data_IF_391352331846
#
_entry.id   IF_391352331846
#
_cell.length_a   1.000
_cell.length_b   1.000
_cell.length_c   1.000
_cell.angle_alpha   90.00
_cell.angle_beta   90.00
_cell.angle_gamma   90.00
#
_symmetry.space_group_name_H-M   'P 1'
#
loop_
_entity.id
_entity.type
_entity.pdbx_description
1 polymer ?
#
# COMPACT_ATOMS: atom_id res chain seq x y z
N UNK A 1 -50.42 -54.88 39.09
CA UNK A 1 -49.01 -54.58 38.53
C UNK A 1 -49.06 -53.16 38.50
N UNK A 2 -47.97 -52.85 38.95
CA UNK A 2 -47.44 -51.21 38.59
C UNK A 2 -47.42 -51.07 37.50
N UNK A 3 -47.98 -49.95 36.73
CA UNK A 3 -46.73 -49.00 35.90
C UNK A 3 -47.58 -47.31 35.82
N UNK A 4 -46.63 -46.83 35.97
CA UNK A 4 -46.23 -45.56 36.34
C UNK A 4 -46.88 -44.74 35.66
N UNK A 5 -47.02 -43.50 36.28
CA UNK A 5 -46.64 -41.88 36.00
C UNK A 5 -47.84 -41.14 34.70
N UNK A 6 -48.58 -40.34 35.44
CA UNK A 6 -48.85 -38.80 34.77
C UNK A 6 -47.85 -38.16 34.79
N UNK A 7 -48.25 -36.90 34.21
CA UNK A 7 -47.59 -35.36 34.01
C UNK A 7 -46.50 -35.24 33.33
N UNK A 8 -46.28 -34.27 32.11
CA UNK A 8 -46.71 -32.90 32.63
C UNK A 8 -47.23 -32.04 31.34
N UNK A 9 -47.99 -31.54 31.24
CA UNK A 9 -48.28 -29.87 29.73
C UNK A 9 -47.66 -29.08 30.51
N UNK A 10 -46.51 -28.68 29.48
CA UNK A 10 -45.82 -27.35 29.97
C UNK A 10 -45.82 -26.39 28.86
N UNK A 11 -46.50 -25.80 28.60
CA UNK A 11 -46.15 -24.28 27.67
C UNK A 11 -45.17 -23.85 28.24
N UNK A 12 -44.19 -23.48 27.34
CA UNK A 12 -43.53 -21.57 27.52
C UNK A 12 -42.75 -21.25 26.20
N UNK A 13 -42.91 -19.99 25.63
CA UNK A 13 -42.52 -19.36 24.56
C UNK A 13 -41.51 -18.69 25.17
N UNK A 14 -40.52 -17.93 23.84
CA UNK A 14 -39.82 -16.69 24.20
C UNK A 14 -38.09 -17.58 24.41
N UNK A 15 -37.42 -16.79 23.11
CA UNK A 15 -37.27 -15.39 22.91
C UNK A 15 -36.38 -15.79 21.24
N UNK A 16 -36.89 -15.25 20.67
CA UNK A 16 -35.49 -14.76 19.38
C UNK A 16 -34.89 -13.65 19.94
N UNK A 17 -33.95 -14.14 20.53
CA UNK A 17 -32.21 -13.08 20.61
C UNK A 17 -31.79 -12.92 19.47
N UNK A 18 -32.59 -11.91 18.84
CA UNK A 18 -31.59 -11.24 17.78
C UNK A 18 -30.70 -10.14 18.67
N UNK A 19 -29.18 -10.96 18.53
CA UNK A 19 -28.28 -10.06 19.23
C UNK A 19 -28.14 -9.19 17.93
N UNK A 20 -28.32 -7.71 18.06
CA UNK A 20 -27.92 -6.72 17.21
C UNK A 20 -26.51 -6.46 17.44
N UNK A 21 -25.51 -6.72 17.32
CA UNK A 21 -24.26 -6.16 16.94
C UNK A 21 -24.28 -5.49 16.42
N UNK A 22 -24.72 -3.70 17.34
CA UNK A 22 -23.79 -2.69 16.69
C UNK A 22 -22.38 -2.66 16.43
N UNK A 23 -21.65 -3.22 15.27
CA UNK A 23 -20.33 -2.55 15.06
C UNK A 23 -20.43 -0.88 14.95
N UNK A 24 -19.83 -0.69 15.96
CA UNK A 24 -19.38 0.69 15.71
C UNK A 24 -18.57 1.03 14.68
N UNK A 25 -19.28 0.75 13.50
CA UNK A 25 -17.95 1.28 12.23
C UNK A 25 -17.92 2.87 12.64
N UNK A 26 -16.69 3.02 13.28
CA UNK A 26 -15.38 4.33 12.98
C UNK A 26 -15.14 4.56 11.39
N UNK A 27 -16.27 5.42 11.10
CA UNK A 27 -15.82 5.85 9.67
C UNK A 27 -14.56 6.63 9.75
N UNK A 28 -13.25 5.72 9.25
CA UNK A 28 -12.19 5.79 8.82
C UNK A 28 -12.42 6.82 7.91
N UNK A 29 -11.88 7.88 8.02
CA UNK A 29 -12.22 9.12 6.76
C UNK A 29 -10.70 9.05 6.29
N UNK A 30 -10.77 8.82 4.66
CA UNK A 30 -9.36 8.93 4.25
C UNK A 30 -9.30 10.19 3.55
N UNK A 31 -8.32 10.69 3.04
CA UNK A 31 -7.77 11.96 2.35
C UNK A 31 -7.38 10.77 1.21
N UNK A 32 -8.00 11.15 0.07
CA UNK A 32 -7.66 10.29 -1.06
C UNK A 32 -7.92 11.51 -2.02
N UNK A 33 -6.34 11.48 -2.75
CA UNK A 33 -6.50 12.18 -4.19
C UNK A 33 -5.80 11.40 -5.29
N UNK A 34 -6.56 11.48 -6.84
CA UNK A 34 -6.02 10.81 -7.81
C UNK A 34 -5.95 9.84 -7.26
N UNK A 35 -6.29 8.86 -6.96
CA UNK A 35 -6.15 7.32 -6.19
C UNK A 35 -5.31 7.09 -5.42
N UNK A 36 -4.57 7.67 -4.68
CA UNK A 36 -3.74 7.96 -4.27
C UNK A 36 -4.32 8.42 -2.28
N UNK A 37 -3.63 7.54 -1.44
CA UNK A 37 -4.41 7.31 0.10
C UNK A 37 -3.43 8.19 1.05
N UNK A 38 -3.40 9.24 1.31
CA UNK A 38 -2.15 10.13 2.23
C UNK A 38 -2.65 10.02 3.24
N UNK A 39 -1.65 9.08 4.31
CA UNK A 39 -1.40 9.03 5.60
C UNK A 39 -0.79 9.60 6.26
N UNK A 40 -1.09 9.42 7.71
CA UNK A 40 -0.30 10.43 8.79
C UNK A 40 0.82 10.14 8.60
N UNK A 41 2.38 10.11 7.63
CA UNK A 41 3.22 10.22 7.86
C UNK A 41 3.76 10.29 6.21
N UNK A 42 4.77 10.06 5.38
CA UNK A 42 6.10 10.33 4.68
C UNK A 42 5.09 9.38 3.09
N UNK A 43 4.70 7.76 3.79
CA UNK A 43 4.52 6.90 2.85
C UNK A 43 3.36 7.45 2.45
N UNK A 44 2.69 7.24 1.07
CA UNK A 44 1.35 7.71 0.16
C UNK A 44 1.18 5.96 -0.37
N UNK A 45 -0.35 5.56 0.20
CA UNK A 45 -0.59 4.43 -0.53
C UNK A 45 -1.34 4.38 -1.80
N UNK A 46 -0.72 3.75 -2.77
CA UNK A 46 -1.20 3.70 -4.51
C UNK A 46 -2.23 2.85 -4.48
N UNK A 47 -2.02 1.87 -3.69
CA UNK A 47 -2.57 0.50 -3.81
C UNK A 47 -2.55 -0.59 -2.11
N UNK A 48 -3.56 -0.90 -1.90
CA UNK A 48 -4.63 -1.41 -2.56
C UNK A 48 -5.98 -0.04 -2.06
N UNK A 49 -6.64 0.04 -2.50
CA UNK A 49 -7.67 1.09 -2.08
C UNK A 49 -8.89 0.40 -0.67
N UNK A 50 -9.31 1.06 -0.08
CA UNK A 50 -10.02 1.23 0.89
C UNK A 50 -11.50 -0.02 0.65
N UNK A 51 -11.14 -0.94 1.28
CA UNK A 51 -12.50 -2.11 1.13
C UNK A 51 -12.52 -3.13 -0.19
N UNK A 52 -11.58 -3.07 -0.51
CA UNK A 52 -10.74 -4.16 -1.73
C UNK A 52 -11.28 -5.17 -1.60
N UNK A 53 -11.84 -6.12 -2.12
CA UNK A 53 -11.50 -7.51 -2.09
C UNK A 53 -9.96 -8.32 -2.45
N UNK A 54 -9.39 -8.87 -2.04
CA UNK A 54 -8.57 -8.92 -1.95
C UNK A 54 -8.28 -10.96 -2.06
N UNK A 55 -6.78 -11.25 -2.57
CA UNK A 55 -6.39 -12.63 -2.88
C UNK A 55 -5.51 -12.49 -4.15
N UNK A 56 -5.34 -14.25 -4.82
CA UNK A 56 -4.39 -14.40 -5.65
C UNK A 56 -2.88 -14.95 -5.03
N UNK A 57 -2.06 -14.83 -5.66
CA UNK A 57 -0.91 -15.41 -5.23
C UNK A 57 -0.32 -14.60 -3.85
N UNK A 58 -0.27 -13.35 -3.80
CA UNK A 58 0.45 -12.43 -3.12
C UNK A 58 -0.73 -11.22 -2.49
N UNK A 59 -0.62 -10.98 -1.16
CA UNK A 59 -1.27 -9.14 -1.11
C UNK A 59 -0.03 -8.58 -1.53
N UNK A 60 -0.95 -7.53 -2.60
CA UNK A 60 -0.07 -6.55 -3.11
C UNK A 60 -0.01 -5.35 -2.32
N UNK A 61 0.69 -4.83 -2.04
CA UNK A 61 0.43 -3.20 -1.33
C UNK A 61 1.89 -2.10 -2.07
N UNK A 62 1.22 -1.25 -2.74
CA UNK A 62 2.05 0.00 -3.86
C UNK A 62 2.24 0.88 -2.67
N UNK A 63 3.86 1.47 -1.98
CA UNK A 63 3.61 2.81 -0.96
C UNK A 63 4.58 3.61 -2.44
N UNK A 64 4.10 5.43 -2.35
CA UNK A 64 5.26 5.85 -2.67
C UNK A 64 5.89 6.01 -1.18
N UNK A 65 7.05 6.09 -1.62
CA UNK A 65 7.99 6.52 -0.07
C UNK A 65 8.49 8.53 -0.37
N UNK A 66 8.34 8.73 -0.67
CA UNK A 66 8.61 10.16 -1.45
C UNK A 66 8.07 11.52 -0.86
N UNK A 67 7.08 11.07 -0.19
CA UNK A 67 6.05 12.35 0.71
C UNK A 67 5.22 13.01 -1.06
N UNK A 68 4.99 12.18 -1.94
CA UNK A 68 4.48 12.96 -2.93
C UNK A 68 5.60 13.79 -4.02
N UNK A 69 6.88 13.25 -3.76
CA UNK A 69 7.99 13.78 -4.73
C UNK A 69 8.41 14.90 -4.02
N UNK A 70 8.37 15.38 -2.11
CA UNK A 70 8.83 15.90 -1.91
C UNK A 70 10.20 15.55 -0.79
N UNK A 71 10.39 14.00 -0.43
CA UNK A 71 11.56 13.29 0.02
C UNK A 71 12.13 12.77 -1.04
N UNK A 72 13.78 13.22 -1.45
CA UNK A 72 14.56 12.21 -2.09
C UNK A 72 14.35 11.08 -1.77
N UNK A 73 14.85 9.52 -2.20
CA UNK A 73 15.59 8.60 -2.22
C UNK A 73 16.26 8.34 -1.06
N UNK A 74 16.30 7.38 -0.02
CA UNK A 74 17.42 7.11 1.31
C UNK A 74 19.07 7.31 0.77
N UNK A 75 18.90 6.48 -0.94
CA UNK A 75 20.38 6.68 -1.80
C UNK A 75 20.88 8.13 -2.09
N UNK A 76 19.96 9.13 -1.82
CA UNK A 76 19.63 10.36 -1.91
C UNK A 76 20.84 11.68 -1.29
N UNK A 77 19.88 10.72 0.36
CA UNK A 77 19.74 11.57 1.32
C UNK A 77 21.19 11.73 2.23
N UNK A 78 21.62 12.56 2.55
CA UNK A 78 22.52 12.61 3.88
C UNK A 78 22.30 12.13 4.92
N UNK A 79 23.01 11.16 5.26
CA UNK A 79 22.24 10.26 7.20
C UNK A 79 22.06 12.00 8.07
N UNK A 80 22.65 12.80 7.55
CA UNK A 80 22.41 13.86 8.37
C UNK A 80 21.00 14.47 8.07
N UNK A 81 20.20 14.46 6.88
CA UNK A 81 19.01 15.28 6.52
C UNK A 81 17.74 15.01 7.84
N UNK A 82 17.55 16.35 7.94
CA UNK A 82 16.89 16.70 8.81
C UNK A 82 15.50 15.86 8.98
N UNK A 83 15.00 15.52 7.54
CA UNK A 83 13.68 14.47 6.82
C UNK A 83 14.64 13.13 6.08
N UNK A 84 13.57 12.02 7.00
CA UNK A 84 13.79 10.92 6.32
C UNK A 84 13.10 9.67 7.05
N UNK A 85 12.92 8.93 6.12
CA UNK A 85 12.30 7.67 6.82
C UNK A 85 13.28 6.34 7.44
N UNK A 86 12.93 6.35 8.48
CA UNK A 86 13.77 5.01 9.28
C UNK A 86 13.04 4.24 9.32
N UNK A 87 12.23 3.52 9.12
CA UNK A 87 11.16 2.20 8.76
C UNK A 87 9.98 2.26 8.42
N UNK A 88 9.38 1.58 7.64
CA UNK A 88 8.06 1.16 7.70
C UNK A 88 7.64 -0.42 8.15
N UNK A 89 6.96 -0.87 8.96
CA UNK A 89 6.33 -1.22 9.65
C UNK A 89 4.97 -1.78 8.62
N UNK A 90 4.97 -3.16 8.08
CA UNK A 90 3.63 -3.61 7.48
C UNK A 90 2.78 -4.66 8.32
N UNK A 91 1.89 -5.12 9.05
CA UNK A 91 0.99 -5.96 10.01
C UNK A 91 -0.30 -6.14 8.87
N UNK A 92 -0.81 -7.24 8.87
CA UNK A 92 -1.68 -7.75 8.85
C UNK A 92 -3.37 -8.30 9.40
N UNK A 93 -3.62 -7.03 9.86
CA UNK A 93 -4.10 -7.60 11.50
C UNK A 93 -6.43 -7.80 11.16
N UNK A 94 -6.86 -8.38 12.25
CA UNK A 94 -8.30 -8.41 12.12
C UNK A 94 -8.87 -9.21 13.57
N UNK A 95 -9.07 -7.82 14.18
CA UNK A 95 -10.53 -7.97 15.48
C UNK A 95 -10.94 -9.07 15.40
N UNK A 96 -11.54 -9.76 14.50
CA UNK A 96 -12.94 -10.49 13.87
C UNK A 96 -12.43 -11.90 14.34
N UNK A 97 -11.24 -12.03 12.71
CA UNK A 97 -10.54 -13.68 13.08
C UNK A 97 -9.46 -13.30 14.19
N UNK A 98 -9.42 -12.71 14.77
CA UNK A 98 -8.25 -13.02 15.87
C UNK A 98 -6.89 -12.72 15.35
N UNK A 99 -6.22 -12.77 14.06
CA UNK A 99 -5.40 -12.98 13.68
C UNK A 99 -4.64 -11.19 13.23
N UNK A 100 -3.12 -11.63 13.39
CA UNK A 100 -1.99 -10.75 13.21
C UNK A 100 -0.84 -11.05 12.79
N UNK A 101 -0.74 -10.95 11.50
CA UNK A 101 0.59 -11.55 10.50
C UNK A 101 1.42 -10.41 10.52
N UNK A 102 2.49 -10.64 10.75
CA UNK A 102 3.78 -9.78 9.93
C UNK A 102 3.54 -9.61 8.69
N UNK A 103 3.79 -8.73 7.93
CA UNK A 103 4.06 -8.61 6.47
C UNK A 103 5.38 -8.71 6.46
N UNK A 104 6.10 -7.73 7.05
CA UNK A 104 7.49 -7.32 6.31
C UNK A 104 8.06 -7.30 8.12
N UNK A 105 9.15 -7.04 7.97
CA UNK A 105 10.24 -6.17 9.57
C UNK A 105 10.24 -7.27 10.23
N UNK A 106 10.12 -8.34 10.62
CA UNK A 106 9.18 -9.51 11.29
C UNK A 106 10.53 -10.15 11.97
N UNK A 107 10.73 -10.02 13.44
CA UNK A 107 11.35 -10.67 14.22
C UNK A 107 11.18 -12.42 14.38
N UNK A 108 10.71 -12.63 13.79
CA UNK A 108 10.13 -14.19 13.64
C UNK A 108 10.86 -15.02 12.54
N UNK A 109 11.47 -15.92 12.39
CA UNK A 109 11.97 -16.76 11.59
C UNK A 109 11.67 -17.72 10.96
N UNK A 110 10.31 -17.14 9.87
CA UNK A 110 9.17 -17.96 9.16
C UNK A 110 10.14 -18.21 7.65
N UNK A 111 10.77 -18.43 8.02
CA UNK A 111 11.69 -19.00 6.55
C UNK A 111 12.01 -18.40 5.46
N UNK A 112 11.61 -17.03 5.47
CA UNK A 112 11.52 -16.23 4.33
C UNK A 112 10.19 -15.86 4.18
N UNK A 113 9.44 -16.22 5.10
CA UNK A 113 7.70 -15.86 4.87
C UNK A 113 7.44 -13.96 5.37
N UNK A 114 7.88 -14.06 6.22
CA UNK A 114 7.99 -12.15 6.22
C UNK A 114 8.95 -11.37 5.17
N UNK A 115 8.85 -10.55 4.78
CA UNK A 115 9.63 -9.41 3.81
C UNK A 115 10.38 -8.47 4.59
N UNK A 116 11.89 -8.56 4.29
CA UNK A 116 12.55 -7.49 4.66
C UNK A 116 12.36 -6.57 5.21
N UNK A 117 13.07 -5.08 5.30
CA UNK A 117 12.78 -3.80 5.58
C UNK A 117 12.52 -3.47 4.58
N UNK A 118 11.23 -2.59 4.16
CA UNK A 118 10.67 -2.03 3.23
C UNK A 118 11.61 -0.86 2.52
N UNK A 119 11.87 -0.48 2.96
CA UNK A 119 13.16 0.65 2.60
C UNK A 119 14.25 0.05 1.64
N UNK A 120 14.71 -1.41 1.81
CA UNK A 120 15.89 -1.55 0.87
C UNK A 120 15.27 -2.26 -0.01
N UNK A 121 13.82 -3.05 -0.32
CA UNK A 121 13.24 -3.12 -1.48
C UNK A 121 13.71 -2.10 -2.95
N UNK A 122 13.28 -2.33 -4.01
CA UNK A 122 13.52 -1.81 -4.89
C UNK A 122 14.67 -0.42 -4.78
N UNK A 123 15.48 -0.42 -4.33
CA UNK A 123 16.29 0.97 -3.51
C UNK A 123 16.44 1.88 -4.84
N UNK A 124 16.34 1.84 -6.09
CA UNK A 124 15.65 3.22 -6.63
C UNK A 124 14.98 3.69 -7.04
N UNK A 125 13.64 2.84 -6.76
CA UNK A 125 12.06 3.08 -6.86
C UNK A 125 11.41 3.84 -5.67
N UNK A 126 10.36 5.04 -6.30
CA UNK A 126 10.06 5.65 -5.56
C UNK A 126 8.70 5.25 -5.14
N UNK A 127 8.01 4.14 -5.49
CA UNK A 127 6.92 2.96 -5.04
C UNK A 127 7.66 1.79 -4.99
N UNK A 128 7.17 1.58 -3.41
CA UNK A 128 7.94 0.14 -3.12
C UNK A 128 6.50 -0.79 -3.27
N UNK A 129 6.89 -1.93 -4.33
CA UNK A 129 5.67 -2.59 -4.29
C UNK A 129 6.06 -4.29 -3.46
N UNK A 130 5.30 -3.97 -2.62
CA UNK A 130 5.20 -5.15 -1.10
C UNK A 130 4.38 -6.42 -1.97
N UNK A 131 4.92 -7.63 -1.49
CA UNK A 131 4.44 -8.88 -2.67
C UNK A 131 5.28 -9.68 -1.82
N UNK A 132 3.72 -9.80 -0.86
CA UNK A 132 3.49 -10.65 0.47
C UNK A 132 2.73 -12.22 0.40
N UNK A 133 3.33 -13.04 0.87
CA UNK A 133 2.47 -14.69 0.40
C UNK A 133 1.35 -14.51 1.21
N UNK A 134 0.41 -15.18 0.62
CA UNK A 134 -0.50 -15.31 1.79
C UNK A 134 -0.34 -16.76 2.48
N UNK A 135 -0.95 -16.32 3.70
CA UNK A 135 -0.34 -17.57 4.47
C UNK A 135 -1.61 -18.52 4.62
N UNK A 136 -1.30 -20.23 4.87
CA UNK A 136 -2.29 -21.20 4.44
C UNK A 136 -3.80 -21.37 5.04
N UNK A 137 -3.81 -20.58 6.12
CA UNK A 137 -5.38 -20.71 6.67
C UNK A 137 -6.03 -19.26 5.95
N UNK A 138 -5.29 -18.65 5.36
CA UNK A 138 -6.28 -17.44 4.43
C UNK A 138 -6.90 -18.38 2.62
N UNK A 139 -6.23 -19.62 2.37
CA UNK A 139 -6.54 -20.38 1.27
C UNK A 139 -8.46 -20.75 1.25
N UNK A 140 -8.52 -20.23 0.20
CA UNK A 140 -10.70 -20.68 0.20
C UNK A 140 -10.87 -19.73 -1.14
N UNK A 141 -12.37 -19.74 -1.42
CA UNK A 141 -12.96 -18.54 -2.03
C UNK A 141 -13.97 -18.02 -1.82
N UNK A 142 -14.38 -16.70 -1.33
CA UNK A 142 -15.54 -16.11 -1.02
C UNK A 142 -15.97 -15.85 0.31
N UNK A 143 -16.86 -15.75 0.80
CA UNK A 143 -17.30 -15.11 2.26
C UNK A 143 -16.66 -15.77 3.18
N UNK A 144 -16.42 -15.79 4.51
CA UNK A 144 -16.11 -16.65 5.65
C UNK A 144 -17.27 -17.07 5.64
N UNK A 145 -17.46 -18.92 5.92
CA UNK A 145 -17.95 -19.48 5.89
C UNK A 145 -18.48 -20.30 7.49
N UNK A 146 -17.45 -20.21 8.27
CA UNK A 146 -17.63 -20.36 9.94
C UNK A 146 -17.30 -19.19 10.82
N UNK A 147 -17.92 -19.66 11.93
CA UNK A 147 -17.32 -18.77 12.95
C UNK A 147 -15.60 -18.42 13.33
N UNK A 148 -15.60 -19.14 12.96
CA UNK A 148 -13.54 -19.53 13.32
C UNK A 148 -12.84 -19.16 11.85
N UNK A 149 -13.69 -18.72 10.71
CA UNK A 149 -13.02 -18.47 9.77
C UNK A 149 -11.93 -17.52 9.63
N UNK A 150 -10.60 -17.62 9.44
CA UNK A 150 -9.65 -17.06 9.20
C UNK A 150 -9.59 -16.22 8.41
N UNK A 151 -10.69 -15.88 7.34
CA UNK A 151 -11.05 -15.04 6.33
C UNK A 151 -12.33 -14.15 6.70
N UNK A 152 -11.75 -12.96 6.16
CA UNK A 152 -12.70 -12.09 6.36
C UNK A 152 -12.33 -10.64 6.22
N UNK A 153 -12.61 -9.93 6.90
CA UNK A 153 -12.54 -8.07 6.87
C UNK A 153 -11.13 -8.10 7.39
N UNK A 154 -10.33 -7.41 7.44
CA UNK A 154 -8.39 -7.27 7.37
C UNK A 154 -8.49 -5.64 7.79
N UNK A 155 -7.27 -5.22 8.11
CA UNK A 155 -6.82 -3.98 8.27
C UNK A 155 -4.99 -4.12 8.17
N UNK A 156 -5.10 -3.88 6.45
CA UNK A 156 -3.41 -3.02 6.82
C UNK A 156 -2.84 -2.14 7.51
N UNK A 157 -2.50 -2.78 8.63
CA UNK A 157 -1.84 -1.42 9.34
C UNK A 157 0.15 -1.30 8.81
N UNK A 158 -0.02 -0.02 8.82
CA UNK A 158 1.20 0.26 7.89
C UNK A 158 1.84 1.56 9.29
N UNK A 159 3.23 1.10 9.72
CA UNK A 159 3.45 1.73 10.75
C UNK A 159 4.94 2.42 10.40
N UNK A 160 4.83 3.57 10.54
CA UNK A 160 6.09 4.51 9.93
C UNK A 160 6.95 4.88 10.99
N UNK A 161 8.22 5.07 11.12
CA UNK A 161 9.01 5.76 11.69
C UNK A 161 9.72 6.78 11.30
N UNK A 162 9.79 7.66 11.04
CA UNK A 162 10.30 9.17 10.32
C UNK A 162 11.20 10.42 10.91
N UNK A 163 11.84 10.72 10.61
CA UNK A 163 12.05 12.08 11.02
C UNK A 163 11.21 12.95 10.03
N UNK A 164 11.03 14.00 10.28
CA UNK A 164 10.14 15.09 9.72
C UNK A 164 10.95 16.70 10.66
N UNK A 165 11.61 16.86 9.62
CA UNK A 165 12.38 18.73 10.34
C UNK A 165 13.30 18.39 11.36
N UNK A 166 13.90 17.47 11.73
CA UNK A 166 14.97 17.19 13.09
C UNK A 166 13.59 16.28 14.47
N UNK A 167 12.51 16.69 13.94
CA UNK A 167 11.47 15.94 14.63
C UNK A 167 10.91 14.29 14.73
N UNK A 168 11.25 13.47 15.35
CA UNK A 168 10.77 12.03 15.16
C UNK A 168 9.57 11.64 15.44
N UNK A 169 8.62 11.27 14.78
CA UNK A 169 7.42 10.71 14.44
C UNK A 169 7.18 9.02 14.57
N UNK A 170 5.99 8.87 14.84
CA UNK A 170 5.55 7.31 14.76
C UNK A 170 4.14 7.30 14.55
N UNK A 171 3.80 6.62 13.26
CA UNK A 171 2.46 6.53 13.10
C UNK A 171 2.01 5.47 12.53
N UNK A 172 0.29 5.33 12.97
CA UNK A 172 0.06 4.09 12.55
C UNK A 172 -1.29 4.21 11.78
N UNK A 173 -1.11 3.70 10.10
CA UNK A 173 -2.66 4.04 9.38
C UNK A 173 -3.11 2.50 8.97
N UNK A 174 -4.04 2.42 9.09
CA UNK A 174 -5.28 1.42 9.34
C UNK A 174 -5.63 0.91 7.71
N UNK A 175 -5.32 0.55 6.72
CA UNK A 175 -6.71 0.37 5.55
C UNK A 175 -7.16 -0.74 5.36
N UNK A 176 -8.10 -0.63 5.67
CA UNK A 176 -9.27 -1.86 5.74
C UNK A 176 -9.30 -2.18 4.22
N UNK A 177 -9.62 -3.89 4.52
CA UNK A 177 -9.22 -4.95 2.92
C UNK A 177 -10.29 -5.92 3.16
N UNK A 178 -10.80 -6.52 2.01
CA UNK A 178 -11.80 -7.96 2.71
C UNK A 178 -10.88 -9.09 1.87
N UNK A 179 -10.25 -10.22 2.82
CA UNK A 179 -9.61 -11.49 1.59
C UNK A 179 -11.03 -12.28 2.00
N UNK A 180 -11.04 -11.79 0.40
CA UNK A 180 -12.41 -13.03 0.06
C UNK A 180 -12.69 -13.82 -1.68
N UNK A 181 -11.48 -12.99 -2.02
CA UNK A 181 -11.16 -13.68 -3.65
C UNK A 181 -10.69 -14.98 -3.28
N UNK A 182 -10.34 -15.24 -4.49
CA UNK A 182 -9.56 -17.09 -4.02
C UNK A 182 -8.22 -16.81 -4.17
N UNK A 183 -7.70 -17.31 -3.00
CA UNK A 183 -6.07 -17.80 -2.62
C UNK A 183 -6.15 -19.32 -3.02
N UNK A 184 -5.24 -19.71 -3.86
CA UNK A 184 -4.79 -21.29 -3.84
C UNK A 184 -4.49 -21.50 -3.18
N UNK A 185 -4.43 -23.03 -3.24
CA UNK A 185 -3.12 -23.70 -1.67
C UNK A 185 -2.03 -23.77 -2.23
N UNK A 186 -1.52 -23.47 -3.58
CA UNK A 186 -0.09 -23.08 -4.00
C UNK A 186 0.05 -21.98 -4.51
N UNK A 187 1.11 -21.57 -4.77
CA UNK A 187 1.11 -20.16 -5.69
C UNK A 187 2.49 -20.44 -6.34
N UNK A 188 2.07 -19.67 -7.80
CA UNK A 188 3.37 -19.36 -9.03
C UNK A 188 4.57 -18.58 -8.15
N UNK A 189 5.41 -18.86 -8.18
CA UNK A 189 6.52 -18.12 -7.50
C UNK A 189 7.30 -17.35 -8.51
N UNK A 190 6.67 -15.88 -8.66
CA UNK A 190 8.05 -14.90 -9.32
C UNK A 190 8.55 -14.33 -8.67
N UNK A 191 8.81 -13.91 -7.93
CA UNK A 191 9.31 -13.44 -6.86
C UNK A 191 10.56 -13.78 -6.14
N UNK A 192 11.87 -13.36 -6.02
CA UNK A 192 12.81 -13.27 -5.24
C UNK A 192 12.86 -13.24 -4.03
N UNK A 193 12.09 -12.79 -3.30
CA UNK A 193 11.87 -12.97 -2.28
C UNK A 193 10.81 -14.17 -1.18
N UNK A 194 10.18 -14.65 -2.34
CA UNK A 194 9.14 -16.00 -1.88
C UNK A 194 9.85 -17.12 -2.55
N UNK A 195 11.31 -17.13 -2.61
CA UNK A 195 11.98 -18.18 -3.42
C UNK A 195 12.39 -19.10 -2.51
N UNK A 196 12.45 -18.78 -1.24
CA UNK A 196 12.86 -19.72 -0.10
C UNK A 196 10.97 -20.85 0.12
N UNK A 197 10.09 -20.40 -0.33
CA UNK A 197 8.88 -20.85 -0.05
C UNK A 197 8.59 -22.21 -1.01
N UNK A 198 8.94 -22.09 -2.08
CA UNK A 198 8.78 -23.50 -2.80
C UNK A 198 7.88 -23.65 -3.72
N UNK A 199 6.69 -22.54 -3.89
CA UNK A 199 5.36 -22.66 -4.13
C UNK A 199 4.54 -22.90 -2.58
N UNK A 200 4.83 -23.21 -1.89
CA UNK A 200 4.20 -23.67 -0.46
C UNK A 200 3.84 -22.48 0.24
N UNK A 201 2.53 -21.98 0.60
CA UNK A 201 2.37 -21.01 1.50
C UNK A 201 2.65 -21.82 3.10
N UNK A 202 3.60 -19.93 3.87
CA UNK A 202 3.66 -20.11 4.68
C UNK A 202 2.23 -20.85 5.95
N UNK A 203 2.55 -21.21 7.17
CA UNK A 203 2.11 -21.85 7.98
C UNK A 203 1.22 -20.24 8.84
N UNK A 204 0.05 -20.54 8.82
CA UNK A 204 -0.20 -18.77 10.34
C UNK A 204 0.46 -18.76 11.14
N UNK A 205 0.47 -20.05 12.00
CA UNK A 205 1.11 -19.70 12.88
C UNK A 205 2.82 -19.36 12.89
N UNK A 206 3.43 -19.71 11.91
CA UNK A 206 4.94 -18.94 11.51
C UNK A 206 4.58 -17.76 11.28
N UNK A 207 4.01 -16.69 11.01
CA UNK A 207 3.50 -15.58 11.10
C UNK A 207 2.42 -14.66 11.98
N UNK A 208 1.96 -14.92 12.81
CA UNK A 208 1.31 -14.73 13.34
C UNK A 208 1.80 -14.15 15.19
N UNK A 209 0.88 -13.00 15.47
CA UNK A 209 1.47 -12.28 16.35
C UNK A 209 0.52 -12.38 17.39
N UNK A 210 0.72 -11.67 18.64
CA UNK A 210 0.01 -11.54 19.56
C UNK A 210 -1.01 -10.39 19.21
N UNK A 211 -2.35 -10.55 19.37
CA UNK A 211 -3.14 -9.05 19.04
C UNK A 211 -3.21 -8.63 19.87
N UNK A 212 -2.54 -6.96 20.04
CA UNK A 212 -2.63 -6.10 21.01
C UNK A 212 -3.86 -5.32 21.00
N UNK A 213 -4.75 -5.21 21.71
CA UNK A 213 -5.98 -4.51 22.31
C UNK A 213 -5.92 -2.92 21.53
N UNK A 214 -6.92 -2.36 20.93
CA UNK A 214 -6.85 -0.81 20.68
C UNK A 214 -5.71 -0.05 21.30
N UNK A 215 -6.99 -0.20 22.69
CA UNK A 215 -5.86 0.96 23.89
C UNK A 215 -4.47 0.53 23.79
N UNK A 216 -3.84 -0.46 23.72
CA UNK A 216 -2.80 -0.86 23.56
C UNK A 216 -1.36 -0.26 22.40
N UNK A 217 -2.44 -0.15 21.26
CA UNK A 217 -1.99 0.01 20.25
C UNK A 217 -1.76 1.81 20.09
N UNK A 218 -2.54 2.60 21.20
CA UNK A 218 -2.97 3.83 20.72
C UNK A 218 -2.67 4.64 19.74
N UNK A 219 -3.45 4.06 18.06
CA UNK A 219 -3.21 4.79 17.04
C UNK A 219 -3.26 6.10 17.03
N UNK A 220 -4.33 6.94 17.63
CA UNK A 220 -4.74 8.08 18.18
C UNK A 220 -3.93 8.91 18.36
N UNK A 221 -3.03 8.57 19.51
CA UNK A 221 -1.62 9.12 20.12
C UNK A 221 -0.48 9.08 19.40
N UNK A 222 -0.54 8.07 18.41
CA UNK A 222 0.66 7.87 17.48
C UNK A 222 0.52 8.80 16.48
N UNK A 223 -0.58 9.03 15.66
CA UNK A 223 -1.42 9.92 14.76
C UNK A 223 -1.15 11.35 14.95
N UNK A 224 -0.69 11.98 15.76
CA UNK A 224 -0.57 13.62 16.31
C UNK A 224 -0.25 14.31 15.11
N UNK A 225 0.55 13.96 14.01
CA UNK A 225 0.91 15.00 12.79
C UNK A 225 0.00 15.10 11.89
N UNK A 226 -1.35 13.66 12.07
CA UNK A 226 -2.55 14.20 11.17
C UNK A 226 -2.10 13.99 9.51
N UNK A 227 -2.93 13.52 8.54
CA UNK A 227 -2.48 13.53 7.39
C UNK A 227 -1.43 14.42 6.54
N UNK A 228 -0.19 14.28 5.82
CA UNK A 228 0.61 15.17 5.40
C UNK A 228 0.37 14.76 3.77
N UNK A 229 1.37 15.86 3.29
CA UNK A 229 1.58 15.94 1.62
C UNK A 229 0.33 16.03 0.62
N UNK A 230 -0.97 15.27 1.25
CA UNK A 230 -2.25 15.98 0.54
C UNK A 230 -2.24 16.81 -0.13
N UNK A 231 -3.24 16.95 -1.36
CA UNK A 231 -3.57 18.23 -1.87
C UNK A 231 -3.77 19.13 -1.62
N UNK A 232 -3.01 21.32 -1.12
CA UNK A 232 -3.66 21.60 -0.78
C UNK A 232 -2.97 21.94 0.62
N UNK A 233 -1.92 20.44 1.13
CA UNK A 233 -1.58 20.45 2.38
C UNK A 233 0.64 21.51 2.07
N UNK A 234 0.57 22.40 3.12
CA UNK A 234 1.85 23.36 2.93
C UNK A 234 3.01 22.76 3.69
N UNK A 235 2.71 21.39 4.75
CA UNK A 235 3.75 20.72 5.07
C UNK A 235 5.05 20.78 4.17
N UNK A 236 6.58 21.65 4.94
CA UNK A 236 7.80 21.89 4.11
C UNK A 236 8.21 20.20 4.54
N UNK A 237 9.40 19.87 3.64
CA UNK A 237 10.57 18.61 3.93
C UNK A 237 11.81 19.90 4.02
N UNK A 238 12.38 19.67 5.09
CA UNK A 238 13.51 19.99 4.98
C UNK A 238 14.53 18.68 4.84
N UNK A 239 15.39 18.56 3.32
CA UNK A 239 16.29 17.63 2.95
C UNK A 239 17.87 18.17 2.94
N UNK A 240 18.74 17.51 3.33
CA UNK A 240 20.05 17.47 2.61
C UNK A 240 20.63 16.33 2.04
N UNK A 241 21.20 16.50 0.26
CA UNK A 241 21.50 15.51 0.07
C UNK A 241 22.92 14.83 0.14
N UNK A 242 23.25 13.49 0.08
CA UNK A 242 24.27 12.87 0.31
C UNK A 242 25.58 12.72 -1.06
N UNK A 243 25.26 14.23 -1.60
CA UNK A 243 26.53 14.31 -2.46
C UNK A 243 27.73 15.34 -2.34
N UNK A 244 28.65 15.74 -2.84
CA UNK A 244 29.47 16.29 -2.88
C UNK A 244 29.43 17.88 -3.07
N UNK A 245 28.42 18.14 -3.62
CA UNK A 245 28.08 19.18 -4.34
C UNK A 245 27.02 20.01 -3.47
N UNK A 246 26.79 19.84 -2.34
CA UNK A 246 25.90 21.15 -1.24
C UNK A 246 26.24 22.20 -1.25
N UNK A 247 25.90 22.68 -2.44
CA UNK A 247 25.64 24.21 -2.22
C UNK A 247 24.19 24.80 -3.43
N UNK A 248 23.23 24.66 -2.72
CA UNK A 248 22.19 24.87 -3.79
C UNK A 248 20.48 23.97 -2.84
N UNK A 249 19.95 24.98 -2.67
CA UNK A 249 18.46 24.84 -1.97
C UNK A 249 17.82 24.20 -3.15
N UNK A 250 17.35 23.30 -2.83
CA UNK A 250 16.55 22.02 -3.64
C UNK A 250 15.57 22.60 -4.54
N UNK A 251 16.06 23.33 -5.58
CA UNK A 251 15.29 22.84 -6.92
C UNK A 251 16.25 23.40 -8.06
N UNK A 252 16.77 21.58 -8.29
CA UNK A 252 18.10 21.28 -9.62
C UNK A 252 18.94 22.42 -9.08
N UNK A 253 19.52 22.01 -10.22
CA UNK A 253 20.96 23.12 -10.45
C UNK A 253 20.63 24.59 -10.94
N UNK A 254 21.09 25.42 -10.62
CA UNK A 254 20.68 27.04 -11.02
C UNK A 254 21.07 26.91 -12.44
N UNK A 255 20.21 27.23 -13.26
CA UNK A 255 20.50 27.40 -14.72
C UNK A 255 21.37 27.99 -14.94
N UNK A 256 22.87 27.70 -16.21
CA UNK A 256 24.08 28.47 -16.04
C UNK A 256 23.56 29.80 -16.78
N UNK A 257 23.63 30.77 -15.77
CA UNK A 257 24.03 32.18 -16.64
C UNK A 257 24.46 32.27 -18.11
N UNK A 258 23.53 32.66 -18.78
CA UNK A 258 23.80 32.69 -20.11
C UNK A 258 25.36 34.05 -20.72
N UNK A 259 25.56 33.09 -21.19
CA UNK A 259 27.02 34.23 -21.49
C UNK A 259 26.62 34.75 -23.28
N UNK A 260 27.26 35.57 -23.44
CA UNK A 260 27.04 36.19 -24.63
C UNK A 260 27.35 35.21 -26.24
N UNK A 261 28.21 34.58 -25.49
CA UNK A 261 29.04 33.28 -26.48
C UNK A 261 27.88 32.09 -27.12
N UNK A 262 26.84 32.02 -25.99
CA UNK A 262 25.95 30.88 -25.84
C UNK A 262 24.89 31.37 -26.83
N UNK A 263 25.44 30.99 -28.02
CA UNK A 263 24.52 30.89 -29.56
C UNK A 263 23.31 31.54 -29.42
N UNK A 264 22.72 32.03 -30.08
CA UNK A 264 21.17 32.29 -30.55
C UNK A 264 21.22 31.22 -31.86
N UNK A 265 20.15 30.47 -31.44
CA UNK A 265 19.44 29.16 -32.71
C UNK A 265 19.26 29.81 -33.73
N UNK A 266 19.44 29.62 -35.04
CA UNK A 266 19.56 30.61 -35.87
C UNK A 266 18.29 30.01 -36.66
N UNK A 267 17.54 30.19 -36.40
CA UNK A 267 15.65 30.31 -37.22
C UNK A 267 15.66 31.35 -38.48
N UNK A 268 16.51 31.15 -39.35
CA UNK A 268 15.84 32.04 -40.70
C UNK A 268 17.17 32.30 -41.57
N UNK A 269 16.91 30.98 -42.79
CA UNK A 269 17.76 31.42 -43.87
C UNK A 269 16.42 30.42 -44.98
N UNK A 270 16.08 31.15 -45.84
CA UNK A 270 15.14 30.91 -47.01
C UNK A 270 16.06 30.05 -48.20
N UNK A 271 15.35 29.77 -49.10
CA UNK A 271 15.80 29.11 -50.54
C UNK A 271 16.64 27.69 -50.37
N UNK A 272 16.02 26.99 -51.61
CA UNK A 272 15.68 26.89 -53.43
C UNK A 272 14.55 26.30 -53.61
N UNK A 273 13.79 26.45 -53.50
CA UNK A 273 12.53 25.30 -54.91
C UNK A 273 13.29 25.29 -56.13
N UNK A 274 13.20 24.32 -56.81
CA UNK A 274 13.10 24.15 -58.28
C UNK A 274 11.83 23.97 -58.43
N UNK A 275 11.26 24.55 -59.29
CA UNK A 275 9.76 24.09 -60.53
C UNK A 275 9.83 23.47 -61.20
N UNK A 276 8.76 22.36 -61.90
CA UNK A 276 8.59 21.55 -62.50
C UNK A 276 7.86 20.37 -61.95
N UNK A 277 7.14 19.77 -62.16
CA UNK A 277 6.65 19.54 -63.61
C UNK A 277 4.94 18.72 -62.80
N UNK A 278 4.04 19.02 -63.85
CA UNK A 278 2.42 18.87 -63.48
C UNK A 278 1.73 17.62 -63.57
N UNK A 279 1.04 16.77 -62.87
CA UNK A 279 0.22 16.22 -62.97
C UNK A 279 -0.92 15.83 -62.11
N UNK A 280 -2.10 16.74 -61.65
CA UNK A 280 -3.57 15.85 -62.24
C UNK A 280 -3.71 14.47 -61.99
N UNK A 281 -4.69 14.12 -60.68
CA UNK A 281 -5.70 13.52 -61.46
C UNK A 281 -6.72 12.77 -60.26
N UNK A 282 -7.76 13.15 -60.13
CA UNK A 282 -8.81 12.90 -59.79
C UNK A 282 -8.86 11.47 -58.49
N UNK A 283 -10.34 11.94 -57.08
CA UNK A 283 -10.35 11.37 -56.42
C UNK A 283 -11.25 9.99 -57.18
N UNK A 284 -11.70 8.75 -56.60
CA UNK A 284 -12.89 8.01 -56.24
C UNK A 284 -12.96 7.27 -55.23
N UNK A 285 -13.45 7.55 -54.37
CA UNK A 285 -14.07 6.80 -53.12
C UNK A 285 -14.77 5.32 -53.73
N UNK A 286 -14.49 4.24 -52.34
CA UNK A 286 -15.30 3.13 -52.60
C UNK A 286 -15.30 2.30 -51.87
N UNK A 287 -16.31 2.20 -50.48
CA UNK A 287 -16.32 1.08 -49.94
C UNK A 287 -16.95 0.28 -50.12
N UNK A 288 -16.98 -1.12 -49.64
CA UNK A 288 -17.41 -2.49 -49.13
C UNK A 288 -16.86 -3.15 -48.31
N UNK A 289 -17.47 -3.66 -47.54
CA UNK A 289 -18.17 -4.68 -46.86
C UNK A 289 -17.66 -6.11 -46.70
N UNK A 290 -17.70 -6.34 -45.73
CA UNK A 290 -17.78 -7.94 -44.90
C UNK A 290 -16.66 -8.73 -45.87
N UNK A 291 -16.25 -9.39 -44.45
CA UNK A 291 -16.55 -11.37 -44.04
C UNK A 291 -16.26 -11.18 -42.35
#
# INVERSE_FOLDING_TARGET
MLDHRLSSLGRLAAGLVASLLLTTADAVNFTISNGQIFTPGFAVVDAPQPGTPLGGDFLQVALDVTANGRLPLPANLASSSPSSIHNITIFLYSYDTKHNFTISNGTKTGGGASLGPIMLQELTSTVKHVNWVWPDCLVGNGQPIALDSARGVYNISIRQNFRLNDVEHYTIFDLPISVTNEIGANFSSPSSSASELNGVRPSCASLDNPLLSPEEIDAAGADTVGVLFAPGDATQVQVQSGGADATGDGLGPSKPTANPSDGLGSGGARGRMPQSTAALCLCIGMALLSW
#
